data_IF_395658012323
#
_entry.id   IF_395658012323
#
_cell.length_a   1.000
_cell.length_b   1.000
_cell.length_c   1.000
_cell.angle_alpha   90.00
_cell.angle_beta   90.00
_cell.angle_gamma   90.00
#
_symmetry.space_group_name_H-M   'P 1'
#
loop_
_entity.id
_entity.type
_entity.pdbx_description
1 polymer ?
#
# COMPACT_ATOMS: atom_id res chain seq x y z
N UNK A 1 -0.33 -18.94 -24.43
CA UNK A 1 0.45 -18.55 -22.77
C UNK A 1 0.79 -19.64 -22.56
N UNK A 2 2.30 -20.18 -22.20
CA UNK A 2 2.16 -21.64 -21.76
C UNK A 2 2.62 -21.28 -19.84
N UNK A 3 1.83 -21.77 -19.37
CA UNK A 3 1.73 -21.60 -17.78
C UNK A 3 3.25 -22.15 -17.55
N UNK A 4 4.20 -21.41 -16.44
CA UNK A 4 5.34 -21.69 -15.94
C UNK A 4 4.78 -22.90 -15.33
N UNK A 5 5.04 -24.13 -15.15
CA UNK A 5 4.11 -25.20 -14.36
C UNK A 5 5.06 -25.54 -12.82
N UNK A 6 6.33 -24.99 -13.23
CA UNK A 6 6.57 -24.92 -11.72
C UNK A 6 6.58 -23.95 -10.71
N UNK A 7 6.44 -22.38 -11.42
CA UNK A 7 6.05 -21.56 -10.95
C UNK A 7 4.55 -21.90 -10.35
N UNK A 8 3.67 -22.11 -11.38
CA UNK A 8 2.39 -22.14 -10.48
C UNK A 8 2.17 -23.74 -9.59
N UNK A 9 3.32 -24.50 -9.74
CA UNK A 9 2.86 -25.93 -8.67
C UNK A 9 3.61 -25.47 -7.26
N UNK A 10 4.24 -24.22 -7.39
CA UNK A 10 5.18 -23.63 -6.09
C UNK A 10 4.30 -22.56 -4.94
N UNK A 11 3.32 -21.58 -6.56
CA UNK A 11 2.57 -21.00 -5.69
C UNK A 11 1.55 -21.21 -5.48
N UNK A 12 0.81 -22.71 -5.67
CA UNK A 12 0.00 -23.33 -5.12
C UNK A 12 0.05 -24.13 -3.99
N UNK A 13 1.38 -24.69 -3.41
CA UNK A 13 1.48 -25.45 -2.06
C UNK A 13 1.85 -23.92 -1.43
N UNK A 14 2.47 -23.00 -1.56
CA UNK A 14 2.35 -21.77 -0.91
C UNK A 14 0.99 -20.99 -0.50
N UNK A 15 -0.21 -21.12 -1.58
CA UNK A 15 -1.29 -21.29 -1.03
C UNK A 15 -2.54 -21.88 -0.23
N UNK A 16 -1.77 -23.10 -0.11
CA UNK A 16 -2.24 -24.33 0.75
C UNK A 16 -1.52 -24.52 2.28
N UNK A 17 -0.46 -23.69 2.09
CA UNK A 17 0.09 -23.44 3.76
C UNK A 17 -0.20 -22.08 4.45
N UNK A 18 -0.56 -21.30 3.66
CA UNK A 18 -1.25 -20.14 4.18
C UNK A 18 -2.84 -19.91 4.38
N UNK A 19 -3.59 -21.33 3.34
CA UNK A 19 -4.80 -21.67 4.10
C UNK A 19 -4.77 -22.66 5.40
N UNK A 20 -3.35 -23.49 5.62
CA UNK A 20 -3.46 -24.36 6.94
C UNK A 20 -3.10 -23.32 7.92
N UNK A 21 -2.35 -21.82 7.78
CA UNK A 21 -2.09 -20.94 8.83
C UNK A 21 -3.58 -20.43 10.32
N UNK A 22 -2.88 -20.58 11.27
CA UNK A 22 -3.75 -20.32 12.33
C UNK A 22 -4.15 -18.85 12.49
N UNK A 23 -3.20 -17.29 11.52
CA UNK A 23 -3.74 -16.92 11.21
C UNK A 23 -5.20 -16.65 9.89
N UNK A 24 -4.76 -17.25 8.97
CA UNK A 24 -5.66 -17.35 8.16
C UNK A 24 -7.29 -18.00 8.79
N UNK A 25 -7.19 -19.10 9.27
CA UNK A 25 -8.28 -20.09 10.13
C UNK A 25 -9.45 -18.66 11.27
N UNK A 26 -8.22 -18.15 11.64
CA UNK A 26 -8.80 -17.04 12.69
C UNK A 26 -9.54 -16.07 12.16
N UNK A 27 -9.34 -15.87 10.78
CA UNK A 27 -10.26 -14.82 9.85
C UNK A 27 -11.49 -14.87 9.49
N UNK A 28 -11.24 -16.20 8.97
CA UNK A 28 -11.89 -17.00 8.21
C UNK A 28 -13.15 -17.10 8.96
N UNK A 29 -13.06 -17.68 10.57
CA UNK A 29 -13.64 -17.55 12.05
C UNK A 29 -14.46 -16.59 12.39
N UNK A 30 -13.71 -15.07 12.17
CA UNK A 30 -14.03 -14.20 12.56
C UNK A 30 -15.19 -13.41 11.59
N UNK A 31 -14.98 -14.02 10.04
CA UNK A 31 -15.78 -13.39 9.20
C UNK A 31 -16.60 -13.95 9.25
N UNK A 32 -16.67 -15.43 9.39
CA UNK A 32 -18.24 -15.92 9.15
C UNK A 32 -19.16 -15.50 10.90
N UNK A 33 -18.57 -15.29 11.68
CA UNK A 33 -19.36 -14.61 13.14
C UNK A 33 -19.86 -13.44 12.42
N UNK A 34 -19.23 -12.69 12.02
CA UNK A 34 -19.83 -11.03 11.33
C UNK A 34 -20.50 -11.43 10.27
N UNK A 35 -20.92 -12.27 9.37
CA UNK A 35 -21.74 -12.94 8.05
C UNK A 35 -23.25 -12.82 8.93
N UNK A 36 -22.76 -13.51 10.21
CA UNK A 36 -23.87 -14.31 10.91
C UNK A 36 -24.49 -12.91 11.42
N UNK A 37 -24.47 -12.15 12.15
CA UNK A 37 -24.70 -10.63 12.61
C UNK A 37 -24.45 -9.57 12.16
N UNK A 38 -25.81 -8.77 11.56
CA UNK A 38 -26.64 -8.44 10.61
C UNK A 38 -26.06 -6.56 11.31
N UNK A 39 -25.94 -6.52 12.42
CA UNK A 39 -26.16 -5.62 13.30
C UNK A 39 -24.40 -4.77 13.32
N UNK A 40 -23.61 -5.60 13.33
CA UNK A 40 -22.37 -5.75 13.17
C UNK A 40 -21.55 -5.63 11.90
N UNK A 41 -22.01 -5.97 10.99
CA UNK A 41 -22.07 -5.95 9.70
C UNK A 41 -22.07 -4.62 8.79
N UNK A 42 -23.24 -4.70 9.90
CA UNK A 42 -23.88 -2.81 9.15
C UNK A 42 -22.79 -2.18 10.01
N UNK A 43 -22.48 -2.24 10.92
CA UNK A 43 -21.50 -1.14 11.73
C UNK A 43 -20.25 -1.17 11.19
N UNK A 44 -19.25 -2.17 10.90
CA UNK A 44 -17.85 -2.48 9.92
C UNK A 44 -18.40 -1.76 8.70
N UNK A 45 -19.35 -2.08 7.89
CA UNK A 45 -19.03 -1.37 6.31
C UNK A 45 -19.37 0.27 6.63
N UNK A 46 -20.21 0.72 7.49
CA UNK A 46 -20.06 2.11 7.95
C UNK A 46 -18.64 2.82 8.07
N UNK A 47 -17.85 1.63 9.24
CA UNK A 47 -16.48 2.28 9.43
C UNK A 47 -15.81 2.75 8.07
N UNK A 48 -15.74 1.20 7.41
CA UNK A 48 -14.76 1.14 5.97
C UNK A 48 -15.47 2.29 4.76
N UNK A 49 -16.30 2.44 4.96
CA UNK A 49 -16.68 3.43 3.81
C UNK A 49 -16.47 4.44 4.24
N UNK A 50 -16.75 5.27 5.86
CA UNK A 50 -15.65 6.45 6.10
C UNK A 50 -14.33 6.90 6.32
N UNK A 51 -13.81 5.61 6.46
CA UNK A 51 -12.28 5.41 6.00
C UNK A 51 -12.16 5.57 4.48
N UNK A 52 -12.69 5.01 3.60
CA UNK A 52 -12.86 5.18 2.55
C UNK A 52 -12.94 7.03 1.83
N UNK A 53 -13.58 7.03 2.28
CA UNK A 53 -14.56 8.51 2.16
C UNK A 53 -13.37 9.39 2.66
N UNK A 54 -12.60 9.51 2.98
CA UNK A 54 -11.47 10.29 4.49
C UNK A 54 -10.29 10.52 3.36
N UNK A 55 -9.95 8.77 2.77
CA UNK A 55 -9.02 8.82 2.22
C UNK A 55 -8.97 9.26 0.37
N UNK A 56 -10.24 9.83 -0.02
CA UNK A 56 -10.76 9.99 -1.45
C UNK A 56 -10.59 11.71 -1.13
N UNK A 57 -10.97 12.39 0.01
CA UNK A 57 -11.09 13.40 0.44
C UNK A 57 -10.40 14.88 0.12
N UNK A 58 -10.64 15.65 -1.22
CA UNK A 58 -9.75 16.43 -1.34
C UNK A 58 -10.21 17.43 -0.39
N UNK A 59 -11.19 17.18 0.87
CA UNK A 59 -10.67 18.42 1.80
C UNK A 59 -9.55 18.51 2.79
N UNK A 60 -9.21 20.02 3.36
CA UNK A 60 -8.35 20.28 4.25
C UNK A 60 -8.57 21.12 5.22
N UNK A 61 -8.26 21.44 5.82
CA UNK A 61 -7.97 21.95 6.73
C UNK A 61 -9.12 21.49 8.12
N UNK A 62 -10.20 22.21 8.42
CA UNK A 62 -11.14 22.21 9.96
C UNK A 62 -12.09 21.32 9.12
N UNK A 63 -12.44 20.91 8.17
CA UNK A 63 -13.54 19.92 7.86
C UNK A 63 -12.88 18.76 7.95
N UNK A 64 -11.41 18.58 6.69
CA UNK A 64 -10.72 17.30 7.12
C UNK A 64 -10.47 16.82 8.49
N UNK A 65 -10.22 18.01 9.84
CA UNK A 65 -10.20 17.25 11.20
C UNK A 65 -11.66 16.72 11.66
N UNK A 66 -12.31 17.44 11.61
CA UNK A 66 -13.79 16.84 11.98
C UNK A 66 -13.93 15.23 11.33
N UNK A 67 -13.63 15.21 10.26
CA UNK A 67 -13.92 13.88 9.67
C UNK A 67 -12.91 12.57 10.39
N UNK A 68 -12.13 13.37 10.48
CA UNK A 68 -10.67 12.12 11.26
C UNK A 68 -10.88 12.29 12.72
N UNK A 69 -12.02 13.35 13.16
CA UNK A 69 -12.38 13.09 14.92
C UNK A 69 -13.32 11.81 14.71
N UNK A 70 -14.19 12.02 13.94
CA UNK A 70 -15.38 11.25 13.95
C UNK A 70 -15.29 9.67 13.32
N UNK A 71 -14.18 9.69 12.65
CA UNK A 71 -13.34 8.18 11.83
C UNK A 71 -13.00 7.48 13.83
N UNK A 72 -12.15 8.61 14.17
CA UNK A 72 -11.56 8.20 15.55
C UNK A 72 -12.57 7.52 16.92
N UNK A 73 -13.83 7.98 16.61
CA UNK A 73 -14.86 8.20 17.62
C UNK A 73 -15.53 6.58 17.47
N UNK A 74 -15.72 6.43 16.13
CA UNK A 74 -16.44 5.25 15.50
C UNK A 74 -15.44 3.87 15.39
N UNK A 75 -14.14 4.58 15.71
CA UNK A 75 -13.30 3.44 15.78
C UNK A 75 -13.36 2.73 16.91
N UNK A 76 -13.09 3.93 18.31
CA UNK A 76 -13.22 3.46 19.52
C UNK A 76 -14.48 2.80 19.55
N UNK A 77 -15.51 3.52 19.26
CA UNK A 77 -16.87 2.08 19.40
C UNK A 77 -16.88 1.08 19.11
N UNK A 78 -16.21 0.59 17.93
CA UNK A 78 -15.70 -0.52 17.09
C UNK A 78 -15.27 -1.50 17.80
N UNK A 79 -13.95 -0.98 18.59
CA UNK A 79 -13.19 -1.47 19.16
C UNK A 79 -13.67 -2.38 20.85
N UNK A 80 -15.00 -1.23 21.28
CA UNK A 80 -15.19 -2.09 22.24
C UNK A 80 -16.53 -2.97 21.84
N UNK A 81 -16.62 -3.39 20.98
CA UNK A 81 -17.41 -4.05 20.13
C UNK A 81 -16.31 -6.05 20.41
N UNK A 82 -17.20 -6.70 20.65
CA UNK A 82 -16.32 -7.62 20.55
C UNK A 82 -16.18 -8.57 19.34
N UNK A 83 -17.29 -8.45 18.28
CA UNK A 83 -17.58 -9.51 17.46
C UNK A 83 -16.55 -8.63 16.47
N UNK A 84 -16.95 -7.27 16.09
CA UNK A 84 -16.05 -6.49 15.22
C UNK A 84 -14.61 -6.20 15.68
N UNK A 85 -14.13 -6.18 16.75
CA UNK A 85 -12.96 -6.45 17.10
C UNK A 85 -12.14 -7.86 16.74
N UNK A 86 -12.89 -8.54 17.40
CA UNK A 86 -12.17 -10.15 16.63
C UNK A 86 -12.07 -10.16 15.31
N UNK A 87 -12.86 -9.66 14.62
CA UNK A 87 -12.37 -9.52 13.16
C UNK A 87 -11.28 -8.83 12.43
N UNK A 88 -11.32 -7.52 12.99
CA UNK A 88 -10.32 -6.55 12.60
C UNK A 88 -9.04 -6.73 13.23
N UNK A 89 -8.93 -7.41 14.97
CA UNK A 89 -7.53 -7.95 14.46
C UNK A 89 -7.71 -9.53 13.69
N UNK A 90 -8.24 -9.90 13.36
CA UNK A 90 -7.75 -11.15 12.67
C UNK A 90 -7.38 -11.20 11.09
N UNK A 91 -8.11 -9.48 10.49
CA UNK A 91 -7.64 -9.22 9.52
C UNK A 91 -6.94 -8.86 9.04
N UNK A 92 -5.99 -7.95 10.56
CA UNK A 92 -4.78 -7.21 10.77
C UNK A 92 -3.71 -7.89 10.53
N UNK A 93 -3.61 -9.06 11.31
CA UNK A 93 -3.31 -10.47 11.72
C UNK A 93 -2.42 -11.13 9.74
N UNK A 94 -3.99 -11.62 9.72
CA UNK A 94 -3.97 -12.08 8.59
C UNK A 94 -3.24 -10.97 7.58
N UNK A 95 -3.39 -9.91 7.52
CA UNK A 95 -2.88 -8.78 6.52
C UNK A 95 -1.65 -8.79 6.23
N UNK A 96 -0.66 -9.10 7.71
CA UNK A 96 0.40 -8.38 8.06
C UNK A 96 1.46 -9.53 7.15
N UNK A 97 0.50 -11.08 6.88
CA UNK A 97 1.63 -12.18 6.33
C UNK A 97 1.60 -11.68 4.49
N UNK A 98 0.18 -10.85 4.45
CA UNK A 98 0.60 -10.85 3.26
C UNK A 98 1.45 -9.93 2.33
N UNK A 99 1.16 -8.53 3.59
CA UNK A 99 2.46 -7.74 3.13
C UNK A 99 3.82 -8.36 3.25
N UNK A 100 4.08 -9.13 4.11
CA UNK A 100 5.40 -10.05 4.56
C UNK A 100 5.60 -10.66 2.95
N UNK A 101 4.43 -11.12 2.22
CA UNK A 101 4.45 -11.99 1.16
C UNK A 101 4.94 -11.41 -0.01
N UNK A 102 3.97 -10.07 -0.20
CA UNK A 102 4.40 -8.95 -1.31
C UNK A 102 5.96 -8.91 -0.98
N UNK A 103 6.44 -8.09 0.10
CA UNK A 103 8.16 -7.95 -0.12
C UNK A 103 8.90 -8.78 0.06
N UNK A 104 8.58 -10.27 -0.20
CA UNK A 104 9.14 -10.89 -1.23
C UNK A 104 9.07 -11.16 -2.60
N UNK A 105 8.01 -10.60 -2.76
CA UNK A 105 7.66 -10.72 -4.72
C UNK A 105 8.28 -9.29 -4.84
N UNK A 106 8.14 -8.01 -3.82
CA UNK A 106 8.56 -6.67 -4.51
C UNK A 106 10.48 -7.02 -5.27
N UNK A 107 11.20 -7.67 -4.80
CA UNK A 107 12.37 -7.81 -4.78
C UNK A 107 12.93 -8.67 -6.50
N UNK A 108 11.63 -8.88 -6.50
CA UNK A 108 11.74 -9.42 -8.47
C UNK A 108 11.41 -8.34 -9.05
N UNK A 109 10.91 -7.08 -8.98
CA UNK A 109 10.52 -6.02 -9.81
C UNK A 109 11.87 -5.62 -9.73
N UNK A 110 13.20 -5.42 -11.07
CA UNK A 110 14.16 -4.49 -11.75
C UNK A 110 13.83 -3.03 -10.62
N UNK A 111 14.86 -2.34 -10.43
CA UNK A 111 14.97 -1.23 -9.97
C UNK A 111 14.68 -0.64 -11.30
N UNK A 112 14.30 0.51 -11.44
CA UNK A 112 13.52 0.91 -12.85
C UNK A 112 14.56 2.11 -13.20
N UNK A 113 15.87 1.85 -13.59
CA UNK A 113 16.78 2.76 -13.82
C UNK A 113 17.00 3.65 -15.14
N UNK A 114 15.37 3.06 -15.44
CA UNK A 114 15.09 4.09 -17.27
C UNK A 114 15.00 5.40 -17.11
N UNK A 115 15.06 6.24 -15.70
CA UNK A 115 15.45 7.32 -16.18
C UNK A 115 16.54 8.18 -15.31
N UNK A 116 17.05 7.46 -15.05
CA UNK A 116 18.52 7.92 -14.51
C UNK A 116 19.51 8.58 -15.65
N UNK A 117 19.23 8.37 -16.99
CA UNK A 117 20.50 8.94 -17.96
C UNK A 117 19.62 10.24 -18.59
N UNK A 118 18.69 10.84 -18.39
CA UNK A 118 18.25 12.10 -18.96
C UNK A 118 18.77 13.60 -17.87
N UNK A 119 19.52 13.22 -16.59
CA UNK A 119 20.28 14.23 -15.83
C UNK A 119 21.87 14.50 -15.89
N UNK A 120 22.34 13.56 -16.99
CA UNK A 120 23.63 13.64 -17.01
C UNK A 120 23.97 14.24 -17.88
N UNK A 121 23.07 13.97 -19.50
CA UNK A 121 23.65 14.59 -20.45
C UNK A 121 22.79 16.35 -20.64
N UNK A 122 21.69 16.63 -19.25
CA UNK A 122 21.33 18.15 -19.52
C UNK A 122 23.00 18.85 -19.03
N UNK A 123 23.66 18.28 -17.86
CA UNK A 123 24.59 19.06 -17.18
C UNK A 123 26.05 18.74 -17.94
N UNK A 124 26.25 17.99 -18.87
CA UNK A 124 27.49 18.03 -19.79
C UNK A 124 27.10 19.06 -21.09
N UNK A 125 25.98 19.34 -21.70
CA UNK A 125 26.09 20.36 -22.36
C UNK A 125 25.84 21.89 -21.98
N UNK A 126 25.33 21.79 -20.77
CA UNK A 126 25.72 23.41 -20.04
C UNK A 126 26.86 23.84 -19.19
N UNK A 127 28.10 22.70 -19.48
CA UNK A 127 29.35 22.50 -18.57
C UNK A 127 30.06 23.07 -20.28
N UNK A 128 29.25 22.36 -21.28
CA UNK A 128 30.37 22.71 -22.65
C UNK A 128 30.04 24.49 -22.90
N UNK A 129 28.95 24.70 -23.09
CA UNK A 129 28.95 26.14 -23.47
C UNK A 129 29.05 27.10 -22.14
N UNK A 130 29.39 26.75 -21.21
CA UNK A 130 29.97 27.92 -20.57
C UNK A 130 31.37 27.75 -20.51
N UNK A 131 32.33 26.89 -20.90
CA UNK A 131 33.66 26.74 -21.15
C UNK A 131 34.27 27.39 -22.69
N UNK A 132 33.34 27.78 -23.76
CA UNK A 132 33.38 28.51 -24.87
C UNK A 132 33.50 29.50 -24.83
N UNK A 133 32.76 30.43 -24.12
CA UNK A 133 32.91 31.65 -24.14
C UNK A 133 34.03 32.60 -23.47
N UNK A 134 35.48 31.95 -22.84
CA UNK A 134 36.17 32.39 -22.09
C UNK A 134 37.88 31.91 -23.11
N UNK A 135 38.34 32.08 -24.46
CA UNK A 135 39.24 31.76 -24.84
C UNK A 135 39.02 33.20 -25.81
N UNK A 136 40.20 34.24 -25.16
CA UNK A 136 40.89 34.88 -25.94
C UNK A 136 41.00 35.93 -27.54
N UNK A 137 40.62 37.26 -27.14
CA UNK A 137 40.87 38.34 -27.96
C UNK A 137 41.49 39.55 -27.28
N UNK A 138 42.94 38.83 -27.03
CA UNK A 138 43.93 39.57 -26.23
C UNK A 138 44.63 40.17 -27.31
N UNK A 139 44.67 41.41 -27.93
CA UNK A 139 45.90 42.81 -28.70
C UNK A 139 45.68 42.16 -30.06
N UNK A 140 45.25 43.20 -30.71
CA UNK A 140 46.32 44.04 -31.86
C UNK A 140 45.84 45.07 -31.43
N UNK A 141 46.83 46.24 -31.16
CA UNK A 141 47.10 47.45 -31.88
C UNK A 141 48.62 48.17 -30.73
#
# INVERSE_FOLDING_TARGET
MVKNEGIYQTASKLAEQIKASPEYARYITAKERLLHDPINRKLLRDLRNKQFDLEDSLETGEEYTKQEEFLNDLMMSVALNPVVNDFLNAEYNFGRIIEQLSEIFEQIFPEDDIFEEEEAAATVSDALHDSAGREDTTYIN
#
